data_IF_521858125804
#
_entry.id   IF_521858125804
#
_cell.length_a   1.000
_cell.length_b   1.000
_cell.length_c   1.000
_cell.angle_alpha   90.00
_cell.angle_beta   90.00
_cell.angle_gamma   90.00
#
_symmetry.space_group_name_H-M   'P 1'
#
loop_
_entity.id
_entity.type
_entity.pdbx_description
1 polymer ?
#
# COMPACT_ATOMS: atom_id res chain seq x y z
N UNK A 1 -14.78 -4.04 -68.17
CA UNK A 1 -14.91 -3.01 -66.78
C UNK A 1 -13.91 -2.69 -66.73
N UNK A 2 -13.46 -1.59 -65.77
CA UNK A 2 -12.83 -0.39 -65.40
C UNK A 2 -11.33 -0.27 -65.32
N UNK A 3 -11.01 0.52 -65.86
CA UNK A 3 -9.26 1.03 -65.30
C UNK A 3 -9.25 1.42 -64.17
N UNK A 4 -8.36 0.60 -63.35
CA UNK A 4 -7.16 2.25 -63.02
C UNK A 4 -5.52 1.40 -61.85
N UNK A 5 -4.73 2.32 -62.45
CA UNK A 5 -3.25 1.99 -62.27
C UNK A 5 -3.12 3.00 -60.13
N UNK A 6 -2.25 2.22 -60.08
CA UNK A 6 -1.87 2.65 -59.05
C UNK A 6 -0.53 3.30 -59.19
N UNK A 7 0.03 4.23 -59.51
CA UNK A 7 1.64 5.04 -59.79
C UNK A 7 1.49 5.71 -58.50
N UNK A 8 2.53 5.56 -57.70
CA UNK A 8 2.77 6.55 -56.23
C UNK A 8 2.39 7.99 -56.02
N UNK A 9 2.77 8.29 -55.16
CA UNK A 9 3.60 9.80 -54.80
C UNK A 9 3.97 9.89 -53.38
N UNK A 10 5.53 10.62 -53.47
CA UNK A 10 6.22 11.15 -52.49
C UNK A 10 5.40 12.04 -52.27
N UNK A 11 5.32 12.10 -50.16
CA UNK A 11 4.76 13.67 -50.00
C UNK A 11 5.84 13.61 -48.83
N UNK A 12 7.12 14.33 -48.87
CA UNK A 12 7.49 14.67 -48.12
C UNK A 12 7.15 16.27 -47.63
N UNK A 13 6.21 16.50 -46.19
CA UNK A 13 6.07 17.89 -45.76
C UNK A 13 6.89 17.68 -44.17
N UNK A 14 7.94 18.29 -44.17
CA UNK A 14 8.50 18.84 -43.43
C UNK A 14 7.48 20.06 -43.11
N UNK A 15 6.42 19.88 -41.62
CA UNK A 15 6.45 20.68 -40.60
C UNK A 15 7.34 21.01 -38.95
N UNK A 16 7.95 22.01 -40.23
CA UNK A 16 8.49 22.71 -38.64
C UNK A 16 7.27 23.48 -38.31
N UNK A 17 6.95 23.04 -36.65
CA UNK A 17 5.89 23.52 -36.05
C UNK A 17 7.18 24.26 -34.69
N UNK A 18 7.14 25.26 -35.14
CA UNK A 18 7.91 26.15 -33.94
C UNK A 18 6.97 26.67 -32.86
N UNK A 19 7.10 25.75 -31.99
CA UNK A 19 6.55 26.18 -30.92
C UNK A 19 7.55 26.78 -30.06
N UNK A 20 6.72 28.02 -29.35
CA UNK A 20 7.32 29.37 -28.79
C UNK A 20 8.22 29.27 -27.58
N UNK A 21 8.90 29.93 -27.59
CA UNK A 21 9.37 29.58 -26.30
C UNK A 21 8.47 29.63 -25.27
N UNK A 22 8.83 28.66 -24.28
CA UNK A 22 8.42 27.96 -23.17
C UNK A 22 8.66 27.04 -22.36
N UNK A 23 9.33 27.41 -21.76
CA UNK A 23 10.18 26.62 -20.62
C UNK A 23 9.45 26.17 -20.00
N UNK A 24 8.30 25.16 -20.29
CA UNK A 24 7.32 24.10 -19.23
C UNK A 24 8.23 23.21 -18.94
N UNK A 25 9.04 23.27 -18.30
CA UNK A 25 9.58 21.89 -17.75
C UNK A 25 8.62 21.82 -16.86
N UNK A 26 7.51 20.80 -17.45
CA UNK A 26 6.67 19.87 -16.58
C UNK A 26 6.70 19.37 -15.75
N UNK A 27 7.82 19.73 -14.09
CA UNK A 27 8.64 19.08 -12.98
C UNK A 27 8.05 18.12 -12.70
N UNK A 28 6.44 17.92 -12.89
CA UNK A 28 5.33 16.94 -11.75
C UNK A 28 5.44 15.46 -12.40
N UNK A 29 6.20 15.46 -13.58
CA UNK A 29 6.62 13.79 -13.90
C UNK A 29 7.01 13.31 -13.25
N UNK A 30 8.48 13.64 -12.22
CA UNK A 30 8.68 12.69 -11.24
C UNK A 30 8.00 12.11 -9.78
N UNK A 31 6.90 12.96 -9.95
CA UNK A 31 6.37 12.64 -8.98
C UNK A 31 4.79 11.37 -9.45
N UNK A 32 4.90 10.93 -11.02
CA UNK A 32 4.14 9.99 -11.58
C UNK A 32 4.45 8.89 -11.27
N UNK A 33 3.12 7.84 -10.95
CA UNK A 33 3.23 6.66 -10.62
C UNK A 33 2.79 6.19 -9.40
N UNK A 34 3.34 5.00 -8.67
CA UNK A 34 2.66 4.02 -7.56
C UNK A 34 3.32 4.01 -6.46
N UNK A 35 3.66 4.38 -5.40
CA UNK A 35 4.48 4.46 -4.25
C UNK A 35 3.87 3.77 -3.14
N UNK A 36 5.15 2.90 -2.82
CA UNK A 36 4.56 1.93 -1.36
C UNK A 36 5.74 2.45 -0.44
N UNK A 37 4.89 2.57 0.66
CA UNK A 37 5.52 2.72 2.17
C UNK A 37 5.15 1.56 2.95
N UNK A 38 6.30 0.80 3.62
CA UNK A 38 5.85 -0.05 5.19
C UNK A 38 5.86 1.09 6.14
N UNK A 39 4.59 1.29 6.80
CA UNK A 39 4.66 1.77 7.66
C UNK A 39 4.78 0.88 8.89
N UNK A 40 5.89 1.54 10.16
CA UNK A 40 6.31 0.33 11.61
C UNK A 40 4.92 -0.24 12.50
N UNK A 41 4.02 0.51 12.05
CA UNK A 41 2.38 0.43 12.79
C UNK A 41 1.69 -0.98 12.24
N UNK A 42 2.25 -1.88 11.16
CA UNK A 42 1.88 -3.27 10.98
C UNK A 42 0.63 -2.83 9.45
N UNK A 43 1.31 -1.85 8.81
CA UNK A 43 0.37 -1.60 7.94
C UNK A 43 1.42 -1.01 6.37
N UNK A 44 0.90 -1.33 5.10
CA UNK A 44 1.48 -0.83 3.84
C UNK A 44 0.84 0.45 3.43
N UNK A 45 1.13 1.58 3.07
CA UNK A 45 0.63 2.86 2.29
C UNK A 45 0.80 2.76 0.73
N UNK A 46 -0.19 2.94 0.24
CA UNK A 46 -0.26 2.88 -1.26
C UNK A 46 -0.23 4.19 -1.52
N UNK A 47 0.16 4.79 -2.57
CA UNK A 47 0.41 6.30 -3.20
C UNK A 47 0.36 6.60 -4.39
N UNK A 48 -0.94 6.66 -5.19
CA UNK A 48 -0.70 6.86 -6.56
C UNK A 48 -1.02 7.93 -6.69
N UNK A 49 -0.31 8.81 -7.92
CA UNK A 49 0.15 9.92 -8.28
C UNK A 49 -0.25 10.09 -10.11
N UNK A 50 -0.90 10.10 -10.16
CA UNK A 50 -1.43 10.58 -11.83
C UNK A 50 -1.33 11.88 -12.07
N UNK A 51 -0.66 12.45 -13.10
CA UNK A 51 -0.13 13.53 -13.88
C UNK A 51 -1.63 14.36 -14.58
N UNK A 52 -2.29 15.35 -14.33
CA UNK A 52 -2.81 16.12 -15.42
C UNK A 52 -3.00 17.27 -16.05
N UNK A 53 -1.98 17.53 -16.82
CA UNK A 53 -1.72 18.77 -17.12
C UNK A 53 -0.54 19.65 -16.15
N UNK A 54 -0.96 20.63 -15.16
CA UNK A 54 0.19 21.41 -13.95
C UNK A 54 -0.03 20.72 -12.69
N UNK A 55 -1.52 19.70 -12.42
CA UNK A 55 -2.13 19.31 -11.41
C UNK A 55 -1.92 17.42 -11.53
N UNK A 56 -2.02 17.03 -10.04
CA UNK A 56 -2.03 15.78 -10.15
C UNK A 56 -3.35 15.26 -9.83
N UNK A 57 -4.00 13.83 -10.02
CA UNK A 57 -4.58 12.87 -8.70
C UNK A 57 -3.94 12.24 -8.34
N UNK A 58 -4.30 12.51 -6.67
CA UNK A 58 -3.40 11.79 -5.43
C UNK A 58 -4.44 11.13 -5.04
N UNK A 59 -4.07 9.43 -4.76
CA UNK A 59 -4.67 8.69 -3.73
C UNK A 59 -3.96 7.80 -3.06
N UNK A 60 -4.26 7.95 -2.01
CA UNK A 60 -3.53 7.36 -0.86
C UNK A 60 -4.29 6.41 -0.29
N UNK A 61 -4.02 5.08 -0.07
CA UNK A 61 -4.51 4.17 0.63
C UNK A 61 -3.68 3.02 1.04
N UNK A 62 -4.27 2.94 2.25
CA UNK A 62 -3.49 1.83 3.52
C UNK A 62 -4.05 0.36 3.33
N UNK A 63 -3.49 -0.40 3.39
CA UNK A 63 -3.48 -2.21 3.37
C UNK A 63 -3.10 -2.67 5.68
N UNK A 64 -3.75 -3.33 5.84
CA UNK A 64 -3.87 -3.75 7.13
C UNK A 64 -5.00 -5.30 7.01
N UNK A 65 -4.38 -6.02 8.37
CA UNK A 65 -5.06 -7.15 8.60
C UNK A 65 -5.89 -6.98 9.67
N UNK A 66 -7.44 -7.40 9.34
CA UNK A 66 -7.90 -7.05 10.28
C UNK A 66 -8.59 -8.93 11.00
N UNK A 67 -8.50 -8.84 12.37
CA UNK A 67 -8.75 -10.57 12.86
C UNK A 67 -10.47 -10.27 12.68
N UNK A 68 -10.87 -12.03 11.98
CA UNK A 68 -12.14 -12.39 11.75
C UNK A 68 -12.67 -12.61 13.09
N UNK A 69 -12.07 -12.84 14.41
CA UNK A 69 -12.16 -13.62 15.69
C UNK A 69 -11.82 -13.00 16.66
N UNK A 70 -13.07 -12.76 17.79
CA UNK A 70 -12.36 -12.13 18.84
C UNK A 70 -12.04 -13.60 19.56
N UNK A 71 -11.48 -13.63 21.41
CA UNK A 71 -10.75 -14.35 22.21
C UNK A 71 -12.09 -15.62 22.60
N UNK A 72 -13.10 -15.65 22.44
CA UNK A 72 -13.85 -16.52 22.66
C UNK A 72 -13.84 -17.20 21.44
N UNK A 73 -14.30 -16.67 20.38
CA UNK A 73 -14.62 -17.52 19.20
C UNK A 73 -13.54 -18.08 18.48
N UNK A 74 -12.26 -17.47 18.67
CA UNK A 74 -11.11 -18.39 18.24
C UNK A 74 -10.76 -19.45 19.08
N UNK A 75 -11.20 -19.83 19.86
CA UNK A 75 -10.85 -20.68 21.09
C UNK A 75 -10.09 -20.52 21.89
N UNK A 76 -9.10 -18.75 21.91
CA UNK A 76 -8.38 -18.09 23.04
C UNK A 76 -8.61 -19.01 24.33
N UNK A 77 -10.09 -17.99 24.77
CA UNK A 77 -10.53 -17.89 26.22
C UNK A 77 -10.52 -19.52 26.29
N UNK A 78 -10.52 -20.40 25.87
CA UNK A 78 -11.16 -22.10 26.18
C UNK A 78 -9.78 -22.59 26.55
N UNK A 79 -9.08 -22.57 25.91
CA UNK A 79 -7.38 -22.97 25.26
C UNK A 79 -6.73 -21.99 27.03
N UNK A 80 -6.98 -21.03 26.75
CA UNK A 80 -6.08 -20.49 28.68
C UNK A 80 -6.48 -20.81 30.09
N UNK A 81 -8.04 -21.38 29.69
CA UNK A 81 -8.60 -22.17 31.02
C UNK A 81 -8.63 -23.29 31.54
N UNK A 82 -8.11 -24.02 29.92
CA UNK A 82 -7.95 -25.41 30.45
C UNK A 82 -7.19 -25.70 31.56
N UNK A 83 -7.43 -26.92 32.37
CA UNK A 83 -6.82 -27.05 34.00
C UNK A 83 -6.13 -28.28 33.30
N UNK A 84 -6.24 -28.79 31.86
CA UNK A 84 -5.53 -30.28 31.79
C UNK A 84 -4.25 -30.49 31.58
N UNK A 85 -3.40 -30.66 32.55
CA UNK A 85 -2.05 -30.73 32.18
C UNK A 85 -1.75 -31.77 30.94
N UNK A 86 -1.09 -31.34 29.91
CA UNK A 86 -0.71 -31.62 28.58
C UNK A 86 -1.52 -31.83 27.28
N UNK A 87 -2.77 -31.28 27.50
CA UNK A 87 -3.36 -31.14 26.31
C UNK A 87 -3.23 -29.56 25.69
N UNK A 88 -2.64 -29.58 24.39
CA UNK A 88 -2.70 -28.28 23.34
C UNK A 88 -4.16 -27.94 23.20
N UNK A 89 -4.35 -26.43 23.43
CA UNK A 89 -5.74 -26.15 23.19
C UNK A 89 -5.40 -25.17 21.71
N UNK A 90 -5.99 -25.61 20.64
CA UNK A 90 -5.91 -24.96 19.06
C UNK A 90 -6.47 -23.91 19.15
N UNK A 91 -5.53 -22.02 18.93
CA UNK A 91 -6.48 -20.87 18.43
C UNK A 91 -5.94 -20.59 17.37
N UNK A 92 -7.63 -20.32 16.40
CA UNK A 92 -7.88 -20.24 15.40
C UNK A 92 -8.03 -18.81 15.13
N UNK A 93 -6.53 -18.14 14.47
CA UNK A 93 -6.04 -16.87 13.95
C UNK A 93 -6.53 -16.34 12.98
N UNK A 94 -8.03 -16.46 12.25
CA UNK A 94 -7.83 -15.79 11.25
C UNK A 94 -7.54 -14.21 10.71
N UNK A 95 -7.09 -13.65 9.81
CA UNK A 95 -7.07 -12.48 9.38
C UNK A 95 -7.34 -11.86 8.13
N UNK A 96 -7.95 -10.87 7.72
CA UNK A 96 -8.65 -10.64 6.49
C UNK A 96 -7.89 -9.07 6.26
N UNK A 97 -6.83 -9.29 4.52
CA UNK A 97 -6.54 -8.02 4.52
C UNK A 97 -7.47 -7.28 3.68
N UNK A 98 -7.44 -5.92 4.06
CA UNK A 98 -8.20 -4.68 4.11
C UNK A 98 -7.17 -3.41 3.29
N UNK A 99 -8.28 -2.65 1.94
CA UNK A 99 -7.40 -1.57 1.65
C UNK A 99 -8.53 -0.67 2.12
N UNK A 100 -7.94 0.37 2.76
CA UNK A 100 -8.72 1.49 3.36
C UNK A 100 -8.50 2.92 2.65
N UNK A 101 -8.82 3.75 2.06
CA UNK A 101 -8.96 4.93 1.43
C UNK A 101 -8.72 5.86 2.60
N UNK A 102 -8.23 7.00 2.14
CA UNK A 102 -7.45 7.74 3.10
C UNK A 102 -8.34 8.74 3.19
N UNK A 103 -8.69 10.05 3.66
CA UNK A 103 -9.21 11.63 3.07
C UNK A 103 -8.47 12.03 1.98
N UNK A 104 -7.26 11.61 1.58
CA UNK A 104 -6.61 11.70 0.43
C UNK A 104 -6.58 10.56 -0.57
N UNK A 105 -7.85 10.93 -1.26
CA UNK A 105 -8.34 9.89 -2.03
C UNK A 105 -8.96 10.53 -3.58
N UNK A 106 -8.46 10.27 -4.62
CA UNK A 106 -8.91 10.91 -6.29
C UNK A 106 -8.53 12.71 -5.86
N UNK A 107 -7.55 13.22 -5.09
CA UNK A 107 -7.73 14.69 -4.52
C UNK A 107 -6.76 14.80 -5.63
N UNK A 108 -7.49 16.82 -5.72
CA UNK A 108 -6.09 17.03 -6.88
C UNK A 108 -4.95 18.15 -5.78
N UNK A 109 -4.12 17.73 -6.37
CA UNK A 109 -2.43 17.98 -6.30
C UNK A 109 -1.91 19.25 -6.76
N UNK A 110 -0.82 20.17 -6.45
CA UNK A 110 -0.99 21.04 -7.12
C UNK A 110 0.96 20.57 -6.78
N UNK A 111 1.56 20.97 -7.88
CA UNK A 111 3.34 20.73 -7.63
C UNK A 111 3.61 22.06 -8.01
N UNK A 112 4.79 22.55 -6.99
CA UNK A 112 5.63 23.71 -6.88
C UNK A 112 7.14 23.04 -6.99
N UNK A 113 7.79 22.93 -7.49
CA UNK A 113 9.52 22.93 -7.39
C UNK A 113 9.29 21.05 -7.47
N UNK A 114 9.71 20.71 -6.17
CA UNK A 114 9.91 19.71 -5.70
C UNK A 114 8.92 19.14 -4.19
N UNK A 115 8.00 20.05 -4.61
CA UNK A 115 6.56 19.61 -3.50
C UNK A 115 5.19 19.64 -3.96
N UNK A 116 4.87 18.54 -4.10
CA UNK A 116 3.31 18.48 -4.35
C UNK A 116 2.06 18.61 -3.13
N UNK A 117 1.74 19.90 -3.12
CA UNK A 117 0.57 19.71 -2.07
C UNK A 117 -0.41 19.52 -2.35
N UNK A 118 -1.51 18.56 -0.92
CA UNK A 118 -2.47 18.32 -1.90
C UNK A 118 -3.88 18.66 -0.79
N UNK A 119 -4.86 19.38 -0.71
CA UNK A 119 -5.70 20.04 0.10
C UNK A 119 -7.53 19.28 -0.19
N UNK A 120 -7.83 18.49 0.79
CA UNK A 120 -8.96 18.60 0.52
C UNK A 120 -10.19 19.05 1.95
N UNK A 121 -10.94 18.90 1.84
CA UNK A 121 -11.52 19.56 2.78
C UNK A 121 -11.37 18.65 4.18
N UNK A 122 -11.05 17.94 4.46
CA UNK A 122 -10.69 17.18 5.53
C UNK A 122 -9.59 16.78 6.16
N UNK A 123 -8.27 16.83 4.62
CA UNK A 123 -7.04 16.93 5.19
C UNK A 123 -6.34 17.78 4.00
N UNK A 124 -4.77 18.03 4.56
CA UNK A 124 -3.65 18.81 4.08
C UNK A 124 -2.58 17.66 4.10
N UNK A 125 -2.09 17.65 2.90
CA UNK A 125 -0.69 16.70 2.86
C UNK A 125 0.18 17.21 2.16
N UNK A 126 1.90 17.05 2.38
CA UNK A 126 2.72 17.71 1.51
C UNK A 126 3.67 16.77 1.32
N UNK A 127 3.96 16.13 -0.39
CA UNK A 127 4.80 15.68 -0.65
C UNK A 127 6.02 16.19 -1.25
N UNK A 128 6.84 15.24 -0.66
CA UNK A 128 8.69 15.92 -0.83
C UNK A 128 8.95 15.03 -1.94
N UNK A 129 9.44 15.62 -3.11
CA UNK A 129 10.17 14.47 -4.10
C UNK A 129 11.80 14.58 -3.42
N UNK A 130 12.61 13.79 -3.34
CA UNK A 130 13.86 13.68 -2.81
C UNK A 130 14.30 13.03 -4.13
N UNK A 131 15.41 14.28 -4.67
CA UNK A 131 16.16 13.98 -6.06
C UNK A 131 17.27 13.13 -5.54
N UNK A 132 17.82 13.01 -4.71
CA UNK A 132 19.22 12.00 -4.13
C UNK A 132 18.51 10.48 -4.42
N UNK A 133 17.63 10.31 -4.50
CA UNK A 133 17.27 8.46 -3.88
C UNK A 133 16.33 8.29 -4.88
N UNK A 134 15.39 9.57 -5.56
CA UNK A 134 14.20 9.09 -6.03
C UNK A 134 12.70 8.67 -5.45
N UNK A 135 13.16 9.02 -4.25
CA UNK A 135 12.20 8.63 -3.39
C UNK A 135 10.79 9.91 -2.85
N UNK A 136 10.00 9.38 -2.32
CA UNK A 136 8.93 10.28 -2.15
C UNK A 136 8.62 10.53 -0.34
N UNK A 137 8.48 11.51 0.30
CA UNK A 137 9.02 11.65 1.81
C UNK A 137 6.97 12.44 2.02
N UNK A 138 6.65 12.00 2.82
CA UNK A 138 5.74 12.47 3.49
C UNK A 138 5.79 12.44 5.23
N UNK A 139 5.55 13.61 5.77
CA UNK A 139 6.30 13.72 6.92
C UNK A 139 7.35 12.72 7.69
N UNK A 140 7.24 11.99 8.08
CA UNK A 140 8.52 11.13 7.98
C UNK A 140 8.55 9.75 7.91
N UNK A 141 8.15 9.58 6.79
CA UNK A 141 8.08 8.04 5.77
C UNK A 141 8.42 8.42 4.76
N UNK A 142 9.27 7.50 4.34
CA UNK A 142 9.70 7.15 2.84
C UNK A 142 8.92 6.28 1.93
N UNK A 143 8.34 6.95 1.16
CA UNK A 143 7.80 6.23 -0.09
C UNK A 143 8.55 6.11 -1.21
N UNK A 144 9.16 4.45 -1.59
CA UNK A 144 9.80 4.27 -3.05
C UNK A 144 9.01 3.29 -3.69
N UNK A 145 9.39 3.62 -5.15
CA UNK A 145 8.52 3.50 -6.28
C UNK A 145 8.53 2.08 -6.59
N UNK A 146 6.66 1.57 -6.46
CA UNK A 146 6.82 0.17 -6.35
C UNK A 146 7.12 -0.45 -7.65
N UNK A 147 7.41 -1.44 -6.90
CA UNK A 147 8.65 -2.97 -8.34
C UNK A 147 8.14 -4.07 -7.40
N UNK A 148 8.97 -5.04 -8.24
CA UNK A 148 8.43 -6.44 -7.56
C UNK A 148 9.59 -6.53 -6.02
N UNK A 149 10.45 -5.85 -5.48
CA UNK A 149 10.77 -5.84 -4.11
C UNK A 149 9.91 -4.57 -3.28
N UNK A 150 9.05 -3.87 -3.95
CA UNK A 150 9.01 -2.57 -2.96
C UNK A 150 7.13 -2.62 -3.76
N UNK A 151 6.55 -3.60 -2.94
CA UNK A 151 5.08 -3.95 -3.58
C UNK A 151 4.55 -3.82 -2.11
N UNK A 152 3.02 -3.97 -2.34
CA UNK A 152 1.96 -4.34 -1.07
C UNK A 152 2.16 -5.69 -0.76
N UNK A 153 1.99 -6.75 -1.71
CA UNK A 153 2.64 -8.47 -1.65
C UNK A 153 3.96 -8.40 -1.09
N UNK A 154 4.95 -7.84 -0.88
CA UNK A 154 6.42 -8.01 -0.48
C UNK A 154 6.43 -7.98 0.57
N UNK A 155 5.77 -6.88 0.94
CA UNK A 155 5.56 -6.43 2.84
C UNK A 155 4.92 -7.60 3.24
N UNK A 156 3.88 -8.18 3.01
CA UNK A 156 2.84 -8.99 3.37
C UNK A 156 3.62 -9.72 4.14
N UNK A 157 4.08 -10.94 4.26
CA UNK A 157 5.33 -11.71 5.10
C UNK A 157 5.73 -10.56 6.46
N UNK A 158 6.18 -9.58 6.29
CA UNK A 158 6.51 -8.63 7.33
C UNK A 158 5.24 -8.57 8.06
N UNK A 159 4.55 -8.43 7.82
CA UNK A 159 3.07 -7.52 9.18
C UNK A 159 2.05 -8.77 9.30
N UNK A 160 2.29 -9.80 8.85
CA UNK A 160 2.02 -11.25 9.25
C UNK A 160 3.02 -11.84 10.53
N UNK A 161 4.21 -11.24 10.57
CA UNK A 161 5.34 -12.05 11.51
C UNK A 161 5.08 -11.41 12.33
N UNK A 162 4.56 -10.00 12.26
CA UNK A 162 4.11 -9.17 13.65
C UNK A 162 3.34 -9.51 14.28
N UNK A 163 1.91 -9.80 13.43
CA UNK A 163 0.41 -10.32 13.82
C UNK A 163 0.86 -11.88 14.51
N UNK A 164 1.70 -12.80 14.16
CA UNK A 164 1.85 -13.70 14.51
C UNK A 164 2.70 -13.87 15.97
N UNK A 165 4.13 -12.91 16.27
CA UNK A 165 4.57 -12.32 17.23
C UNK A 165 3.81 -11.98 18.60
N UNK A 166 3.09 -10.73 17.95
CA UNK A 166 2.03 -10.06 19.15
C UNK A 166 1.55 -11.00 19.76
N UNK A 167 0.52 -11.75 18.92
CA UNK A 167 -0.41 -12.53 19.44
C UNK A 167 0.04 -14.00 20.64
N UNK A 168 1.49 -14.41 19.69
CA UNK A 168 1.99 -15.37 21.12
C UNK A 168 2.90 -14.84 22.24
N UNK A 169 3.33 -12.75 22.20
CA UNK A 169 3.73 -12.50 23.57
C UNK A 169 2.49 -11.84 24.16
N UNK A 170 1.45 -11.42 23.46
CA UNK A 170 0.11 -11.35 24.14
C UNK A 170 -0.29 -12.46 25.27
N UNK A 171 -0.32 -13.57 24.81
CA UNK A 171 -0.52 -14.46 25.08
C UNK A 171 0.57 -15.19 26.26
N UNK A 172 1.72 -14.96 26.35
CA UNK A 172 2.99 -15.36 27.16
C UNK A 172 2.86 -14.39 28.18
N UNK A 173 2.15 -13.14 27.62
CA UNK A 173 1.89 -12.64 28.91
C UNK A 173 0.89 -12.41 29.85
N UNK A 174 -0.30 -12.99 29.02
CA UNK A 174 -1.55 -13.54 30.34
C UNK A 174 -1.26 -14.56 30.32
N UNK A 175 0.06 -15.57 30.17
CA UNK A 175 -0.03 -16.59 31.20
C UNK A 175 1.10 -16.35 32.04
N UNK A 176 1.61 -15.30 32.14
CA UNK A 176 2.47 -14.93 33.43
C UNK A 176 2.08 -15.26 34.17
N UNK A 177 3.07 -16.12 35.49
CA UNK A 177 2.58 -16.13 36.20
C UNK A 177 1.64 -17.52 37.21
N UNK A 178 1.26 -17.90 35.98
CA UNK A 178 -0.29 -18.78 36.48
C UNK A 178 0.75 -20.70 36.41
N UNK A 179 0.67 -21.19 37.61
CA UNK A 179 1.44 -22.23 38.16
C UNK A 179 1.55 -23.07 37.36
N UNK A 180 0.06 -23.53 36.47
CA UNK A 180 -0.43 -24.61 35.50
C UNK A 180 -0.41 -23.53 34.02
N UNK A 181 0.29 -24.07 33.09
CA UNK A 181 -0.01 -23.23 31.99
C UNK A 181 0.23 -24.05 30.72
N UNK A 182 -1.80 -24.44 30.16
CA UNK A 182 -2.01 -25.21 29.14
C UNK A 182 -1.10 -24.61 27.96
N UNK A 183 -0.65 -25.68 27.28
CA UNK A 183 0.11 -25.43 25.82
C UNK A 183 -0.98 -24.60 25.40
N UNK A 184 -0.72 -23.74 24.20
CA UNK A 184 -1.28 -23.03 23.41
C UNK A 184 -1.13 -22.87 22.15
N UNK A 185 -1.74 -23.53 20.87
CA UNK A 185 -1.01 -23.61 20.00
C UNK A 185 -1.79 -22.66 18.91
N UNK A 186 -1.68 -21.22 18.42
CA UNK A 186 -2.06 -20.78 17.01
C UNK A 186 -1.90 -21.23 15.96
N UNK A 187 -3.31 -21.44 15.15
CA UNK A 187 -3.08 -21.44 14.26
C UNK A 187 -3.83 -20.38 13.06
N UNK A 188 -2.87 -20.04 12.39
CA UNK A 188 -3.05 -18.72 11.51
C UNK A 188 -3.47 -19.09 9.87
N UNK A 189 -4.54 -18.57 9.57
CA UNK A 189 -5.02 -18.10 8.16
C UNK A 189 -4.78 -16.29 7.97
N UNK A 190 -4.14 -15.94 6.92
CA UNK A 190 -4.10 -14.83 6.46
C UNK A 190 -4.97 -14.82 5.02
N UNK A 191 -5.99 -13.91 4.66
CA UNK A 191 -7.07 -13.82 3.37
C UNK A 191 -6.30 -12.53 2.88
N UNK A 192 -5.25 -13.16 1.85
CA UNK A 192 -4.80 -11.81 0.81
C UNK A 192 -5.54 -11.60 -0.36
N UNK A 193 -6.13 -12.51 -0.88
CA UNK A 193 -7.30 -12.52 -2.42
C UNK A 193 -8.07 -10.55 -2.53
N UNK A 194 -7.82 -10.30 -1.87
CA UNK A 194 -8.24 -8.43 -2.41
C UNK A 194 -7.07 -8.20 -2.83
N UNK A 195 -5.83 -8.01 -3.26
CA UNK A 195 -4.50 -8.37 -4.00
C UNK A 195 -4.55 -9.22 -5.37
N UNK A 196 -5.77 -9.99 -5.16
CA UNK A 196 -5.94 -11.00 -6.69
C UNK A 196 -6.73 -10.47 -7.52
N UNK A 197 -7.65 -9.27 -7.53
CA UNK A 197 -8.77 -8.43 -8.26
C UNK A 197 -7.40 -7.31 -8.67
N UNK A 198 -6.45 -7.31 -8.90
CA UNK A 198 -6.01 -5.88 -8.95
C UNK A 198 -4.69 -5.88 -9.93
N UNK A 199 -5.59 -6.79 -10.91
CA UNK A 199 -4.66 -6.91 -12.64
C UNK A 199 -5.66 -5.99 -13.86
#
# INVERSE_FOLDING_TARGET
>A
MKRNILIGLLLTFTIMLITACGNSNNDNNKFNGTWIAYEKNDQVAELTIENLGKESIVSLSTYEYKALMDSTTSGLSHAQISKRTGETGIVHADYLLQKKKTPIYNAIGVVTGNRLNVNTDNANMSILYNEKDDTLIIENIVFHKQSDDNSIKSYLPKIQAVIKNSNIEKNDDYMKGRIEKPTVQFDFSFDDSILDNAQ
#
